data_IF_521893250334
#
_entry.id   IF_521893250334
#
_cell.length_a   1.000
_cell.length_b   1.000
_cell.length_c   1.000
_cell.angle_alpha   90.00
_cell.angle_beta   90.00
_cell.angle_gamma   90.00
#
_symmetry.space_group_name_H-M   'P 1'
#
loop_
_entity.id
_entity.type
_entity.pdbx_description
1 polymer ?
#
# COMPACT_ATOMS: atom_id res chain seq x y z
N UNK A 1 50.38 -54.79 43.28
CA UNK A 1 49.74 -53.81 43.57
C UNK A 1 50.30 -52.34 44.14
N UNK A 2 50.61 -51.54 43.12
CA UNK A 2 50.43 -50.22 43.57
C UNK A 2 49.79 -49.40 42.53
N UNK A 3 48.66 -49.05 43.21
CA UNK A 3 47.71 -48.06 42.50
C UNK A 3 48.51 -46.80 43.08
N UNK A 4 49.12 -46.17 41.79
CA UNK A 4 49.60 -44.92 41.49
C UNK A 4 48.51 -43.73 41.64
N UNK A 5 48.09 -43.14 42.84
CA UNK A 5 46.99 -42.05 42.89
C UNK A 5 47.95 -41.28 42.14
N UNK A 6 46.52 -41.01 40.76
CA UNK A 6 46.73 -40.18 40.00
C UNK A 6 46.31 -38.37 40.55
N UNK A 7 46.89 -37.95 40.73
CA UNK A 7 46.45 -36.14 41.40
C UNK A 7 45.21 -35.49 40.46
N UNK A 8 44.17 -35.28 40.74
CA UNK A 8 42.95 -34.83 39.76
C UNK A 8 43.44 -33.30 39.47
N UNK A 9 44.21 -32.59 40.32
CA UNK A 9 44.70 -31.40 39.94
C UNK A 9 45.49 -31.30 38.79
N UNK A 10 46.38 -31.95 38.68
CA UNK A 10 47.35 -32.40 37.51
C UNK A 10 46.72 -32.47 36.06
N UNK A 11 45.52 -33.35 36.44
CA UNK A 11 44.56 -33.74 35.28
C UNK A 11 43.88 -32.39 34.74
N UNK A 12 43.08 -31.68 35.59
CA UNK A 12 42.62 -30.66 35.47
C UNK A 12 43.67 -29.50 34.56
N UNK A 13 44.62 -29.16 35.60
CA UNK A 13 45.32 -28.16 34.30
C UNK A 13 46.21 -28.35 33.29
N UNK A 14 46.27 -30.09 32.97
CA UNK A 14 46.65 -30.48 31.97
C UNK A 14 45.63 -30.04 30.63
N UNK A 15 44.07 -30.63 31.24
CA UNK A 15 43.20 -30.32 30.36
C UNK A 15 42.72 -28.67 30.19
N UNK A 16 42.86 -27.76 30.72
CA UNK A 16 43.13 -26.48 30.86
C UNK A 16 43.78 -25.66 29.73
N UNK A 17 44.91 -26.45 29.61
CA UNK A 17 46.15 -26.00 29.15
C UNK A 17 45.73 -26.39 27.55
N UNK A 18 45.60 -27.75 27.59
CA UNK A 18 44.99 -28.04 26.12
C UNK A 18 43.76 -27.29 25.72
N UNK A 19 42.31 -27.03 26.02
CA UNK A 19 41.68 -26.20 25.66
C UNK A 19 42.33 -24.86 25.43
N UNK A 20 43.20 -24.03 26.02
CA UNK A 20 44.02 -22.73 25.79
C UNK A 20 44.93 -22.71 24.60
N UNK A 21 46.06 -24.23 24.33
CA UNK A 21 46.63 -24.16 22.51
C UNK A 21 45.45 -24.75 21.89
N UNK A 22 44.42 -25.36 21.84
CA UNK A 22 43.47 -25.51 20.69
C UNK A 22 42.37 -23.75 20.15
N UNK A 23 42.66 -23.15 21.55
CA UNK A 23 41.86 -22.10 21.27
C UNK A 23 43.18 -20.98 20.66
N UNK A 24 44.05 -20.68 21.04
CA UNK A 24 45.09 -20.45 20.46
C UNK A 24 45.51 -20.64 19.02
N UNK A 25 45.64 -22.19 18.61
CA UNK A 25 45.56 -22.65 17.67
C UNK A 25 44.36 -22.07 16.69
N UNK A 26 42.89 -22.29 16.81
CA UNK A 26 41.96 -21.85 15.97
C UNK A 26 42.18 -20.32 15.65
N UNK A 27 42.39 -19.63 16.75
CA UNK A 27 42.95 -18.11 16.51
C UNK A 27 44.00 -17.56 15.43
N UNK A 28 44.98 -18.57 15.37
CA UNK A 28 46.06 -18.37 14.54
C UNK A 28 45.20 -19.17 13.34
N UNK A 29 44.52 -20.38 13.11
CA UNK A 29 44.25 -20.39 11.53
C UNK A 29 43.05 -20.17 11.07
N UNK A 30 42.58 -18.76 11.54
CA UNK A 30 41.63 -17.74 11.22
C UNK A 30 42.46 -16.94 10.35
N UNK A 31 43.72 -16.92 10.12
CA UNK A 31 44.03 -15.94 8.99
C UNK A 31 45.56 -16.22 8.48
N UNK A 32 44.81 -17.56 7.17
CA UNK A 32 45.65 -17.50 6.07
C UNK A 32 45.02 -17.83 4.88
N UNK A 33 44.96 -17.12 4.02
CA UNK A 33 44.46 -16.96 2.93
C UNK A 33 45.40 -16.37 2.18
N UNK A 34 46.79 -16.83 2.32
CA UNK A 34 47.96 -16.95 1.13
C UNK A 34 47.60 -17.46 0.43
N UNK A 35 46.69 -17.10 -1.22
CA UNK A 35 46.97 -17.75 -2.45
C UNK A 35 47.85 -16.96 -3.18
N UNK A 36 48.96 -17.31 -4.12
CA UNK A 36 49.61 -16.84 -4.87
C UNK A 36 48.75 -15.63 -6.03
N UNK A 37 49.90 -14.83 -6.28
CA UNK A 37 49.80 -13.84 -7.27
C UNK A 37 49.28 -13.56 -8.35
N UNK A 38 48.23 -12.33 -9.02
CA UNK A 38 47.90 -12.09 -9.59
C UNK A 38 46.43 -12.13 -10.66
N UNK A 39 45.65 -11.61 -9.95
CA UNK A 39 44.70 -10.66 -10.14
C UNK A 39 44.53 -9.36 -9.63
N UNK A 40 44.39 -8.13 -10.49
CA UNK A 40 44.26 -6.79 -9.77
C UNK A 40 43.04 -6.42 -9.10
N UNK A 41 43.33 -7.05 -7.23
CA UNK A 41 42.16 -7.03 -6.48
C UNK A 41 42.58 -5.32 -6.55
N UNK A 42 41.55 -4.50 -6.34
CA UNK A 42 41.31 -3.09 -6.12
C UNK A 42 41.94 -3.21 -4.63
N UNK A 43 42.76 -2.28 -4.28
CA UNK A 43 43.22 -2.49 -2.43
C UNK A 43 41.78 -1.72 -2.14
N UNK A 44 42.35 -1.94 -0.83
CA UNK A 44 41.15 -1.31 0.13
C UNK A 44 41.84 -0.21 0.74
N UNK A 45 40.70 0.94 0.73
CA UNK A 45 41.25 2.63 1.32
C UNK A 45 40.30 2.88 2.20
N UNK A 46 40.66 3.76 2.82
CA UNK A 46 40.40 4.41 3.69
C UNK A 46 39.51 6.15 3.30
N UNK A 47 38.49 5.88 2.89
CA UNK A 47 37.96 7.50 2.51
C UNK A 47 37.12 7.95 3.90
N UNK A 48 37.59 9.29 3.89
CA UNK A 48 37.25 10.13 4.70
C UNK A 48 35.79 11.35 4.33
N UNK A 49 34.73 10.90 4.72
CA UNK A 49 33.50 11.78 4.25
C UNK A 49 33.37 13.25 5.10
N UNK A 50 33.57 14.06 4.53
CA UNK A 50 33.51 15.54 4.65
C UNK A 50 34.54 16.00 6.13
N UNK A 51 35.14 15.01 6.21
CA UNK A 51 36.02 14.98 7.28
C UNK A 51 35.90 14.80 9.01
N UNK A 52 34.69 14.13 9.11
CA UNK A 52 33.82 13.80 10.24
C UNK A 52 34.02 11.92 10.43
N UNK A 53 34.02 11.12 9.55
CA UNK A 53 34.09 10.14 9.97
C UNK A 53 34.82 8.96 8.93
N UNK A 54 34.82 7.93 8.56
CA UNK A 54 35.73 7.26 7.69
C UNK A 54 34.50 5.88 7.12
N UNK A 55 35.33 5.43 5.89
CA UNK A 55 34.42 4.56 5.45
C UNK A 55 35.45 3.32 4.63
N UNK A 56 35.18 2.29 4.55
CA UNK A 56 36.39 1.55 3.60
C UNK A 56 35.78 1.78 1.98
N UNK A 57 37.01 2.32 1.31
CA UNK A 57 36.44 2.10 0.00
C UNK A 57 37.42 1.32 -0.96
N UNK A 58 37.61 1.09 -1.96
CA UNK A 58 38.09 0.41 -2.96
C UNK A 58 38.77 1.55 -4.30
N UNK A 59 40.36 0.79 -4.39
CA UNK A 59 40.70 1.85 -5.60
C UNK A 59 41.00 0.38 -6.71
N UNK A 60 40.42 0.78 -7.78
CA UNK A 60 40.79 0.06 -9.20
C UNK A 60 41.65 0.77 -9.93
N UNK A 61 42.68 0.82 -10.16
CA UNK A 61 43.45 2.06 -10.80
C UNK A 61 43.60 2.97 -10.59
N UNK A 62 42.87 4.17 -10.87
CA UNK A 62 43.08 5.40 -10.81
C UNK A 62 41.42 5.72 -10.51
N UNK A 63 40.34 4.77 -10.14
CA UNK A 63 39.18 4.94 -9.90
C UNK A 63 39.28 4.73 -8.36
N UNK A 64 38.34 5.39 -7.41
CA UNK A 64 37.99 5.24 -6.26
C UNK A 64 36.49 5.12 -6.16
N UNK A 65 36.67 3.32 -6.08
CA UNK A 65 34.92 2.95 -5.82
C UNK A 65 34.49 3.11 -4.80
N UNK A 66 33.34 3.44 -4.27
CA UNK A 66 32.55 3.87 -2.90
C UNK A 66 31.68 2.81 -2.58
N UNK A 67 31.65 1.97 -1.68
CA UNK A 67 30.17 1.32 -1.51
C UNK A 67 28.74 1.48 -1.24
N UNK A 68 28.15 1.09 -2.66
CA UNK A 68 26.34 1.29 -2.61
C UNK A 68 25.95 1.33 -0.90
N UNK A 69 26.26 0.80 0.18
CA UNK A 69 26.02 0.85 1.52
C UNK A 69 25.89 1.99 1.89
N UNK A 70 26.76 2.84 1.33
CA UNK A 70 27.13 4.34 1.88
C UNK A 70 25.95 5.01 1.38
N UNK A 71 26.71 5.13 -0.25
CA UNK A 71 25.70 6.37 -1.04
C UNK A 71 24.14 5.66 -0.73
N UNK A 72 23.55 4.81 -0.66
CA UNK A 72 22.26 4.40 -0.39
C UNK A 72 22.00 5.18 0.81
N UNK A 73 22.40 5.36 1.87
CA UNK A 73 21.86 6.18 2.87
C UNK A 73 22.54 7.75 2.83
N UNK A 74 23.76 8.11 2.08
CA UNK A 74 24.19 9.35 2.45
C UNK A 74 23.42 10.04 1.41
N UNK A 75 22.78 9.61 0.12
CA UNK A 75 22.08 10.16 -0.86
C UNK A 75 20.52 10.35 -0.90
N UNK A 76 20.77 9.05 0.27
CA UNK A 76 18.36 8.63 0.29
C UNK A 76 18.10 7.88 -1.52
N UNK A 77 19.19 7.18 -2.19
CA UNK A 77 19.05 6.58 -3.47
C UNK A 77 18.66 4.92 -3.46
N UNK A 78 18.00 4.55 -4.07
CA UNK A 78 17.49 2.79 -4.31
C UNK A 78 18.34 2.17 -5.20
N UNK A 79 18.73 0.57 -5.06
CA UNK A 79 19.26 -0.09 -5.69
C UNK A 79 19.00 -1.68 -5.93
N UNK A 80 19.59 -2.49 -6.31
CA UNK A 80 19.01 -4.01 -5.85
C UNK A 80 19.72 -4.69 -6.89
N UNK A 81 20.11 -5.93 -6.64
CA UNK A 81 20.87 -7.03 -7.52
C UNK A 81 19.81 -7.63 -8.23
N UNK A 82 19.29 -8.03 -9.45
CA UNK A 82 18.61 -8.42 -10.48
C UNK A 82 19.34 -9.66 -11.27
N UNK A 83 18.64 -10.66 -11.70
CA UNK A 83 19.40 -11.46 -12.42
C UNK A 83 18.30 -11.99 -13.33
N UNK A 84 19.01 -11.81 -14.87
CA UNK A 84 18.14 -11.39 -16.19
C UNK A 84 19.02 -12.71 -16.98
N UNK A 85 18.41 -14.11 -16.98
CA UNK A 85 19.50 -14.54 -18.28
C UNK A 85 20.80 -15.28 -17.67
N UNK A 86 20.72 -15.10 -16.47
CA UNK A 86 22.07 -15.76 -15.60
C UNK A 86 23.16 -14.25 -15.42
N UNK A 87 22.86 -13.45 -15.61
CA UNK A 87 23.42 -12.24 -15.68
C UNK A 87 22.88 -11.41 -14.59
N UNK A 88 23.68 -11.57 -13.77
CA UNK A 88 23.68 -10.04 -12.36
C UNK A 88 24.33 -8.85 -12.97
N UNK A 89 23.08 -7.73 -12.38
CA UNK A 89 22.73 -6.39 -12.93
C UNK A 89 22.68 -5.95 -11.54
N UNK A 90 23.35 -4.84 -11.13
CA UNK A 90 22.57 -3.33 -10.30
C UNK A 90 21.87 -3.22 -10.62
N UNK A 91 20.14 -2.43 -10.71
CA UNK A 91 19.69 -1.57 -10.95
C UNK A 91 19.68 -0.68 -10.05
N UNK A 92 19.86 0.50 -10.86
CA UNK A 92 19.80 1.92 -9.75
C UNK A 92 18.91 2.53 -9.66
N UNK A 93 18.43 3.37 -9.12
CA UNK A 93 16.91 4.33 -9.18
C UNK A 93 17.04 5.57 -7.85
N UNK A 94 17.22 6.34 -8.65
CA UNK A 94 16.98 7.39 -7.66
C UNK A 94 15.90 7.99 -6.71
N UNK A 95 14.70 7.42 -7.41
CA UNK A 95 13.84 7.61 -6.59
C UNK A 95 12.59 6.65 -6.65
N UNK A 96 11.20 6.46 -5.79
CA UNK A 96 10.83 5.55 -5.84
C UNK A 96 9.10 6.43 -5.77
N UNK A 97 8.13 5.00 -6.52
CA UNK A 97 6.99 5.85 -7.17
C UNK A 97 6.71 5.61 -8.73
N UNK A 98 5.49 5.65 -9.02
CA UNK A 98 5.59 5.78 -10.44
C UNK A 98 4.76 6.88 -11.01
N UNK A 99 5.16 7.45 -12.16
CA UNK A 99 4.61 8.58 -12.91
C UNK A 99 3.75 7.97 -13.98
N UNK A 100 2.51 8.17 -14.29
CA UNK A 100 1.71 7.66 -15.54
C UNK A 100 1.00 9.20 -16.42
N UNK A 101 1.55 8.91 -17.72
CA UNK A 101 0.94 9.80 -18.56
C UNK A 101 -0.26 9.38 -18.91
N UNK A 102 -1.62 10.70 -18.77
CA UNK A 102 -2.60 10.42 -19.40
C UNK A 102 -2.80 9.98 -20.55
N UNK A 103 -3.07 9.25 -21.33
CA UNK A 103 -3.56 8.83 -22.89
C UNK A 103 -4.47 9.56 -23.11
N UNK A 104 -5.71 10.19 -22.61
CA UNK A 104 -6.92 10.81 -23.22
C UNK A 104 -6.99 11.99 -22.23
N UNK A 105 -8.03 12.71 -22.23
CA UNK A 105 -8.39 13.96 -21.41
C UNK A 105 -8.61 12.96 -20.66
N UNK A 106 -9.26 14.12 -19.00
CA UNK A 106 -10.19 13.25 -17.88
C UNK A 106 -11.65 13.46 -18.20
N UNK A 107 -12.11 12.23 -17.71
CA UNK A 107 -13.68 12.23 -17.79
C UNK A 107 -14.14 12.02 -16.60
N UNK A 108 -15.06 12.64 -16.23
CA UNK A 108 -15.37 12.23 -14.64
C UNK A 108 -16.43 10.78 -14.41
N UNK A 109 -16.87 10.20 -15.91
CA UNK A 109 -16.85 8.90 -15.80
C UNK A 109 -15.61 7.98 -15.98
N UNK A 110 -14.79 8.34 -16.28
CA UNK A 110 -13.62 7.21 -16.33
C UNK A 110 -12.99 6.79 -14.83
N UNK A 111 -12.09 6.41 -15.37
CA UNK A 111 -10.60 5.86 -14.18
C UNK A 111 -10.64 7.29 -13.25
N UNK A 112 -10.53 6.82 -12.37
CA UNK A 112 -9.98 8.10 -11.05
C UNK A 112 -8.91 8.19 -11.14
N UNK A 113 -8.41 9.30 -11.67
CA UNK A 113 -6.52 9.41 -12.06
C UNK A 113 -5.93 8.36 -12.49
N UNK A 114 -4.97 7.74 -11.01
CA UNK A 114 -4.41 6.35 -11.35
C UNK A 114 -4.91 5.05 -10.18
N UNK A 115 -6.20 5.45 -9.39
CA UNK A 115 -6.88 4.58 -8.77
C UNK A 115 -6.88 3.00 -9.21
N UNK A 116 -6.78 3.17 -10.58
CA UNK A 116 -7.07 1.63 -11.16
C UNK A 116 -5.75 0.94 -10.28
N UNK A 117 -4.72 1.54 -10.14
CA UNK A 117 -3.40 0.71 -9.52
C UNK A 117 -3.46 0.97 -8.13
N UNK A 118 -4.20 1.54 -7.54
CA UNK A 118 -4.92 1.46 -5.82
C UNK A 118 -5.27 0.11 -5.05
N UNK A 119 -4.38 -0.65 -4.35
CA UNK A 119 -5.07 -1.25 -3.29
C UNK A 119 -5.07 -0.50 -2.13
N UNK A 120 -6.54 -0.02 -1.36
CA UNK A 120 -6.82 0.73 -0.58
C UNK A 120 -6.53 -0.52 0.71
N UNK A 121 -7.60 -1.24 0.80
CA UNK A 121 -7.49 -2.42 1.98
C UNK A 121 -6.31 -3.27 1.97
N UNK A 122 -5.48 -3.10 1.36
CA UNK A 122 -3.71 -3.82 1.81
C UNK A 122 -3.07 -3.16 2.78
N UNK A 123 -3.53 -1.81 2.99
CA UNK A 123 -2.55 -0.72 3.57
C UNK A 123 -2.88 -0.94 4.74
N UNK A 124 -1.34 -1.20 5.79
CA UNK A 124 -1.48 -0.82 7.29
C UNK A 124 -2.55 -0.29 8.13
N UNK A 125 -2.90 0.77 7.65
CA UNK A 125 -4.15 1.52 8.59
C UNK A 125 -5.25 1.41 8.28
N UNK A 126 -5.43 0.32 7.57
CA UNK A 126 -6.84 -0.45 7.47
C UNK A 126 -6.70 -1.61 8.47
N UNK A 127 -7.61 -1.40 9.16
CA UNK A 127 -8.06 -2.30 10.21
C UNK A 127 -8.56 -3.48 9.86
N UNK A 128 -9.44 -3.27 8.74
CA UNK A 128 -10.37 -4.22 7.86
C UNK A 128 -11.63 -3.55 7.51
N UNK A 129 -11.90 -4.60 7.03
CA UNK A 129 -13.25 -3.94 6.16
C UNK A 129 -14.42 -4.25 7.17
N UNK A 130 -14.98 -2.93 7.28
CA UNK A 130 -16.14 -3.43 8.22
C UNK A 130 -16.86 -4.51 7.35
N UNK A 131 -17.53 -5.28 8.61
CA UNK A 131 -18.70 -6.09 8.18
C UNK A 131 -19.94 -5.19 7.63
N UNK A 132 -20.40 -4.80 8.86
CA UNK A 132 -22.09 -3.98 8.53
C UNK A 132 -21.71 -2.81 7.40
N UNK A 133 -20.91 -2.54 7.68
CA UNK A 133 -20.92 -0.93 6.42
C UNK A 133 -20.20 -1.62 5.12
N UNK A 134 -19.33 -2.63 5.29
CA UNK A 134 -18.28 -3.10 4.00
C UNK A 134 -17.51 -1.83 3.54
N UNK A 135 -17.34 -1.41 4.53
CA UNK A 135 -15.96 -0.26 3.87
C UNK A 135 -14.95 -0.03 4.84
N UNK A 136 -13.69 0.24 4.57
CA UNK A 136 -12.55 0.55 5.62
C UNK A 136 -12.64 0.98 6.71
N UNK A 137 -12.10 0.27 7.45
CA UNK A 137 -11.82 0.70 9.29
C UNK A 137 -10.71 1.38 9.41
N UNK A 138 -10.59 2.84 9.44
CA UNK A 138 -8.80 3.18 9.75
C UNK A 138 -8.48 3.51 11.13
N UNK A 139 -7.02 3.10 11.38
CA UNK A 139 -6.33 3.30 12.89
C UNK A 139 -5.37 3.79 12.28
N UNK A 140 -5.29 5.01 11.33
CA UNK A 140 -4.38 6.04 11.22
C UNK A 140 -4.13 6.99 12.37
N UNK A 141 -4.74 7.30 12.90
CA UNK A 141 -5.27 8.13 14.23
C UNK A 141 -5.25 7.51 15.31
N UNK A 142 -6.40 6.59 15.34
CA UNK A 142 -6.76 6.19 16.19
C UNK A 142 -6.64 4.57 16.50
N UNK A 143 -6.03 4.12 17.05
CA UNK A 143 -5.21 2.35 17.39
C UNK A 143 -7.52 1.75 17.22
N UNK A 144 -7.77 2.24 18.17
CA UNK A 144 -9.28 1.78 17.90
C UNK A 144 -10.38 1.79 16.58
N UNK A 145 -10.06 2.39 15.85
CA UNK A 145 -10.56 1.93 14.41
C UNK A 145 -11.90 3.13 14.74
N UNK A 146 -11.64 3.88 13.45
CA UNK A 146 -13.19 4.74 12.74
C UNK A 146 -12.77 4.82 11.77
N UNK A 147 -13.99 5.39 10.77
CA UNK A 147 -14.50 5.72 9.24
C UNK A 147 -13.55 6.59 9.00
N UNK A 148 -12.77 6.53 8.26
CA UNK A 148 -12.23 7.98 7.69
C UNK A 148 -12.86 8.15 6.16
N UNK A 149 -13.77 9.15 6.53
CA UNK A 149 -14.10 9.44 4.58
C UNK A 149 -13.01 9.32 3.73
N UNK A 150 -12.22 9.96 3.60
CA UNK A 150 -11.25 10.00 2.73
C UNK A 150 -10.55 8.61 1.96
N UNK A 151 -10.59 8.01 3.25
CA UNK A 151 -10.32 6.37 3.06
C UNK A 151 -11.53 5.02 2.39
N UNK A 152 -12.34 5.76 2.91
CA UNK A 152 -13.63 4.77 2.12
C UNK A 152 -14.17 5.50 0.59
N UNK A 153 -13.72 7.15 0.40
CA UNK A 153 -13.92 6.95 -1.03
C UNK A 153 -12.45 6.47 -1.63
N UNK A 154 -11.29 6.70 -1.18
CA UNK A 154 -10.66 5.94 -1.91
C UNK A 154 -10.57 4.54 -2.20
N UNK A 155 -11.22 3.79 -1.34
CA UNK A 155 -11.36 2.77 -1.62
C UNK A 155 -12.78 2.24 -2.96
N UNK A 156 -13.80 2.93 -2.67
CA UNK A 156 -14.75 3.34 -3.89
C UNK A 156 -14.35 3.36 -5.11
N UNK A 157 -13.19 4.57 -5.47
CA UNK A 157 -12.60 5.23 -6.35
C UNK A 157 -11.62 4.46 -6.85
N UNK A 158 -11.05 3.14 -6.06
CA UNK A 158 -10.35 2.14 -6.53
C UNK A 158 -10.73 1.04 -7.28
N UNK A 159 -12.02 0.46 -6.30
CA UNK A 159 -12.48 -0.80 -7.56
C UNK A 159 -13.75 -0.07 -8.50
N UNK A 160 -13.90 1.18 -8.11
CA UNK A 160 -14.76 1.52 -9.30
C UNK A 160 -13.75 1.70 -10.48
N UNK A 161 -12.89 1.94 -10.46
CA UNK A 161 -11.57 2.54 -11.74
C UNK A 161 -11.02 0.99 -12.29
N UNK A 162 -11.16 0.10 -11.33
CA UNK A 162 -10.80 -1.81 -11.71
C UNK A 162 -11.67 -2.08 -12.15
N UNK A 163 -13.19 -2.24 -11.64
CA UNK A 163 -14.17 -2.48 -12.73
C UNK A 163 -14.56 -2.02 -14.14
N UNK A 164 -13.80 -0.72 -14.66
CA UNK A 164 -13.64 -0.42 -15.93
C UNK A 164 -12.73 -0.81 -16.66
N UNK A 165 -11.23 -1.18 -16.53
CA UNK A 165 -9.89 -1.51 -16.32
C UNK A 165 -9.98 -3.33 -16.68
N UNK A 166 -10.61 -3.96 -15.57
CA UNK A 166 -10.34 -4.96 -15.38
C UNK A 166 -11.44 -6.04 -16.28
N UNK A 167 -10.62 -7.40 -16.71
CA UNK A 167 -11.78 -8.25 -17.34
C UNK A 167 -12.93 -8.36 -16.22
N UNK A 168 -14.16 -8.59 -17.02
CA UNK A 168 -15.17 -9.65 -16.10
C UNK A 168 -14.80 -10.35 -15.32
N UNK A 169 -15.13 -10.70 -13.82
CA UNK A 169 -14.60 -12.07 -13.00
C UNK A 169 -15.36 -12.79 -13.35
N UNK A 170 -14.55 -14.21 -13.63
CA UNK A 170 -15.19 -15.62 -12.85
C UNK A 170 -16.48 -15.87 -12.24
N UNK A 171 -17.61 -15.89 -12.16
CA UNK A 171 -18.32 -16.18 -10.83
C UNK A 171 -19.04 -17.66 -11.65
N UNK A 172 -18.54 -18.58 -9.94
CA UNK A 172 -18.80 -19.76 -10.26
C UNK A 172 -19.99 -19.82 -8.70
N UNK A 173 -21.55 -20.11 -9.78
CA UNK A 173 -22.69 -20.34 -8.50
C UNK A 173 -22.96 -21.72 -7.95
N UNK A 174 -22.35 -20.90 -6.70
CA UNK A 174 -22.34 -22.36 -5.79
C UNK A 174 -23.93 -23.16 -5.52
N UNK A 175 -24.83 -22.48 -5.02
CA UNK A 175 -26.10 -22.70 -4.97
C UNK A 175 -27.12 -21.44 -5.32
N UNK A 176 -28.26 -21.48 -6.40
CA UNK A 176 -28.97 -20.93 -6.73
C UNK A 176 -30.49 -21.20 -6.23
N UNK A 177 -30.82 -22.11 -5.70
CA UNK A 177 -32.25 -22.75 -4.80
C UNK A 177 -32.57 -23.44 -6.12
N UNK A 178 -32.28 -23.74 -7.25
CA UNK A 178 -32.83 -24.00 -8.69
C UNK A 178 -32.39 -25.10 -9.09
N UNK A 179 -31.68 -24.60 -10.27
CA UNK A 179 -30.80 -25.29 -11.34
C UNK A 179 -29.24 -25.80 -10.62
N UNK A 180 -29.02 -25.60 -9.88
CA UNK A 180 -27.48 -25.48 -9.08
C UNK A 180 -27.89 -26.04 -7.62
N UNK A 181 -27.96 -26.79 -7.44
CA UNK A 181 -28.72 -27.45 -6.01
C UNK A 181 -27.43 -28.96 -5.59
N UNK A 182 -26.21 -28.19 -5.20
CA UNK A 182 -25.17 -29.39 -3.96
C UNK A 182 -25.67 -29.55 -3.05
N UNK A 183 -25.57 -31.13 -3.04
CA UNK A 183 -25.75 -31.84 -2.01
C UNK A 183 -25.13 -31.24 -0.61
N UNK A 184 -25.54 -30.40 0.27
CA UNK A 184 -25.98 -30.25 1.43
C UNK A 184 -25.48 -30.82 2.27
N UNK A 185 -24.49 -31.04 3.58
CA UNK A 185 -24.63 -31.85 4.56
C UNK A 185 -24.90 -31.53 5.78
N UNK A 186 -26.54 -31.72 6.62
CA UNK A 186 -27.09 -31.46 7.88
C UNK A 186 -26.14 -32.12 9.44
N UNK A 187 -26.45 -31.61 10.42
CA UNK A 187 -25.72 -32.60 11.42
C UNK A 187 -27.23 -33.43 11.52
N UNK A 188 -27.66 -34.40 12.65
CA UNK A 188 -28.91 -35.03 13.08
C UNK A 188 -29.46 -34.24 13.56
N UNK A 189 -29.36 -33.04 14.19
CA UNK A 189 -30.62 -32.11 14.73
C UNK A 189 -30.37 -30.54 14.16
N UNK A 190 -30.16 -30.70 12.57
CA UNK A 190 -30.01 -29.54 11.84
C UNK A 190 -31.51 -30.21 10.62
N UNK A 191 -31.62 -28.76 10.09
CA UNK A 191 -32.92 -29.24 8.81
C UNK A 191 -32.01 -27.91 8.05
N UNK A 192 -32.46 -28.48 7.11
CA UNK A 192 -32.84 -27.71 5.13
C UNK A 192 -33.19 -27.93 4.68
N UNK A 193 -34.30 -27.14 4.54
CA UNK A 193 -35.35 -26.99 3.37
C UNK A 193 -35.23 -26.17 2.05
N UNK A 194 -35.68 -26.59 1.03
CA UNK A 194 -35.73 -25.40 -0.34
C UNK A 194 -37.59 -25.31 0.00
N UNK A 195 -37.77 -23.80 -0.06
CA UNK A 195 -39.40 -23.18 0.32
C UNK A 195 -38.58 -22.03 -0.88
N UNK A 196 -40.47 -21.51 -1.73
CA UNK A 196 -40.56 -20.50 -2.81
C UNK A 196 -40.94 -19.78 -1.97
N UNK A 197 -39.99 -17.98 -1.60
CA UNK A 197 -40.67 -17.52 -1.32
C UNK A 197 -41.31 -16.48 -2.09
N UNK A 198 -42.49 -15.63 -1.87
CA UNK A 198 -43.48 -15.32 -2.97
C UNK A 198 -43.38 -13.69 -3.16
N UNK A 199 -42.85 -13.59 -1.86
CA UNK A 199 -42.01 -12.17 -1.80
C UNK A 199 -40.95 -11.58 -2.64
N UNK A 200 -39.80 -12.75 -2.78
CA UNK A 200 -38.74 -12.47 -3.28
C UNK A 200 -38.76 -12.81 -4.57
N UNK A 201 -39.85 -13.82 -4.81
CA UNK A 201 -40.29 -14.62 -5.92
C UNK A 201 -38.75 -15.64 -6.30
N UNK A 202 -38.31 -16.20 -5.23
CA UNK A 202 -37.15 -17.17 -5.37
C UNK A 202 -37.60 -18.06 -5.07
N UNK A 203 -36.63 -19.21 -5.13
CA UNK A 203 -36.18 -20.41 -4.44
C UNK A 203 -35.63 -20.13 -3.43
N UNK A 204 -35.52 -20.01 -1.97
CA UNK A 204 -34.40 -19.80 -0.86
C UNK A 204 -34.34 -21.13 -0.19
N UNK A 205 -33.06 -21.19 0.81
CA UNK A 205 -32.71 -22.19 1.54
C UNK A 205 -32.92 -21.88 2.91
N UNK A 206 -34.44 -22.61 3.62
CA UNK A 206 -34.26 -22.00 4.83
C UNK A 206 -33.71 -23.48 5.56
N UNK A 207 -33.04 -23.05 6.12
CA UNK A 207 -31.89 -23.71 7.66
C UNK A 207 -32.33 -23.49 8.69
N UNK A 208 -31.73 -24.73 9.94
CA UNK A 208 -32.46 -24.14 11.43
C UNK A 208 -31.44 -25.00 12.07
N UNK A 209 -30.46 -25.28 12.90
CA UNK A 209 -29.44 -25.28 13.59
C UNK A 209 -29.73 -25.05 15.30
N UNK A 210 -29.49 -26.13 15.89
CA UNK A 210 -29.52 -25.92 17.46
C UNK A 210 -28.63 -24.98 17.52
N UNK A 211 -28.65 -24.31 18.83
CA UNK A 211 -27.39 -23.61 19.60
C UNK A 211 -26.48 -24.55 19.89
N UNK A 212 -26.14 -25.47 19.77
CA UNK A 212 -24.94 -26.40 19.63
C UNK A 212 -23.89 -26.37 18.81
N UNK A 213 -22.04 -26.14 19.13
CA UNK A 213 -21.75 -25.88 17.88
C UNK A 213 -21.51 -26.83 16.72
N UNK A 214 -21.40 -27.97 17.45
CA UNK A 214 -21.70 -29.19 16.14
C UNK A 214 -23.14 -28.97 15.09
N UNK A 215 -24.11 -28.51 15.46
CA UNK A 215 -25.52 -28.15 14.95
C UNK A 215 -24.85 -27.33 13.66
N UNK A 216 -24.97 -27.75 12.26
CA UNK A 216 -24.59 -27.34 11.47
C UNK A 216 -24.64 -27.82 9.93
N UNK A 217 -25.10 -26.78 9.26
CA UNK A 217 -25.58 -26.70 7.94
C UNK A 217 -24.09 -26.53 7.23
N UNK A 218 -23.55 -27.14 6.21
CA UNK A 218 -22.46 -26.43 5.56
C UNK A 218 -22.39 -27.78 3.89
N UNK A 219 -21.23 -27.05 3.21
CA UNK A 219 -21.49 -27.42 2.15
C UNK A 219 -19.72 -27.13 1.54
N UNK A 220 -19.27 -28.51 1.30
CA UNK A 220 -17.82 -28.40 1.16
C UNK A 220 -17.78 -28.08 -0.45
N UNK A 221 -16.44 -27.34 -0.04
CA UNK A 221 -16.19 -26.49 -2.00
C UNK A 221 -14.78 -26.82 -2.03
N UNK A 222 -14.09 -26.96 -3.37
CA UNK A 222 -12.90 -26.91 -3.66
C UNK A 222 -12.61 -25.75 -4.49
N UNK A 223 -12.28 -24.65 -3.54
CA UNK A 223 -12.05 -23.49 -4.90
C UNK A 223 -10.88 -23.11 -4.32
N UNK A 224 -10.20 -23.04 -5.50
CA UNK A 224 -8.40 -22.55 -5.09
C UNK A 224 -7.67 -21.29 -6.13
N UNK A 225 -8.92 -20.50 -6.64
CA UNK A 225 -8.38 -19.51 -7.31
C UNK A 225 -8.98 -17.96 -6.94
N UNK A 226 -10.75 -18.38 -6.97
CA UNK A 226 -11.32 -17.08 -6.74
C UNK A 226 -12.27 -17.32 -4.83
N UNK A 227 -11.57 -16.30 -4.53
CA UNK A 227 -11.80 -15.67 -3.15
C UNK A 227 -12.46 -14.45 -2.34
N UNK A 228 -13.45 -14.07 -3.46
CA UNK A 228 -14.69 -13.09 -3.39
C UNK A 228 -15.98 -13.86 -3.01
N UNK A 229 -17.10 -13.99 -2.19
CA UNK A 229 -17.79 -15.03 -1.69
C UNK A 229 -18.77 -13.89 -1.63
N UNK A 230 -19.81 -14.16 -2.28
CA UNK A 230 -20.92 -13.16 -1.91
C UNK A 230 -22.49 -13.93 -1.72
N UNK A 231 -23.07 -13.89 -1.00
CA UNK A 231 -24.41 -14.95 -0.50
C UNK A 231 -25.73 -13.84 -0.18
N UNK A 232 -26.71 -13.89 -0.55
CA UNK A 232 -27.90 -13.19 -0.44
C UNK A 232 -28.65 -14.03 1.31
N UNK A 233 -28.43 -13.39 2.31
CA UNK A 233 -28.69 -14.09 3.73
C UNK A 233 -29.50 -13.10 4.55
N UNK A 234 -30.43 -13.96 4.98
CA UNK A 234 -31.41 -13.59 6.17
C UNK A 234 -31.35 -14.71 7.17
N UNK A 235 -30.50 -14.07 8.63
CA UNK A 235 -30.02 -14.00 9.68
C UNK A 235 -30.73 -13.75 10.35
N UNK A 236 -31.31 -14.71 11.23
CA UNK A 236 -31.80 -14.42 13.18
C UNK A 236 -31.15 -13.87 14.41
N UNK A 237 -31.21 -13.19 14.82
CA UNK A 237 -30.16 -13.38 16.33
C UNK A 237 -29.63 -14.58 16.75
N UNK A 238 -28.02 -13.91 16.65
CA UNK A 238 -27.58 -15.13 17.51
C UNK A 238 -27.25 -16.30 16.48
N UNK A 239 -27.46 -15.99 15.17
CA UNK A 239 -27.02 -17.06 13.75
C UNK A 239 -25.69 -16.44 13.08
N UNK A 240 -24.57 -17.43 13.07
CA UNK A 240 -23.52 -16.98 12.12
C UNK A 240 -23.41 -17.71 10.93
N UNK A 241 -22.36 -17.07 10.30
CA UNK A 241 -22.01 -17.99 8.48
C UNK A 241 -20.51 -17.81 8.70
N UNK A 242 -19.78 -19.25 8.19
CA UNK A 242 -18.51 -19.23 8.63
C UNK A 242 -18.02 -19.74 7.32
N UNK A 243 -17.12 -18.95 6.76
CA UNK A 243 -16.22 -19.70 5.94
C UNK A 243 -15.33 -20.51 6.31
N UNK A 244 -14.47 -21.53 5.49
CA UNK A 244 -13.67 -22.01 6.07
C UNK A 244 -12.24 -21.82 5.11
N UNK A 245 -11.25 -21.43 5.28
CA UNK A 245 -9.98 -21.34 4.42
C UNK A 245 -9.36 -22.61 4.91
N UNK A 246 -8.50 -22.99 3.73
CA UNK A 246 -7.34 -24.19 4.04
C UNK A 246 -6.32 -23.28 3.46
N UNK A 247 -5.28 -23.18 4.14
CA UNK A 247 -3.43 -22.41 3.48
C UNK A 247 -2.82 -23.72 3.04
N UNK A 248 -2.73 -23.96 1.88
CA UNK A 248 -2.28 -25.20 1.28
C UNK A 248 -0.50 -25.25 1.52
N UNK A 249 0.14 -23.99 2.04
CA UNK A 249 1.50 -23.95 1.96
C UNK A 249 1.77 -25.03 3.78
N UNK A 250 1.10 -24.29 4.44
CA UNK A 250 0.70 -24.29 5.36
C UNK A 250 0.47 -25.30 6.38
N UNK A 251 -0.66 -26.54 6.28
CA UNK A 251 -1.85 -26.91 6.41
C UNK A 251 -2.61 -26.60 7.25
N UNK A 252 -2.20 -25.34 7.25
CA UNK A 252 -3.35 -24.43 8.23
C UNK A 252 -4.72 -23.97 8.13
N UNK A 253 -5.71 -24.26 8.85
CA UNK A 253 -7.12 -23.82 9.00
C UNK A 253 -7.33 -22.77 9.47
N UNK A 254 -7.99 -21.88 8.72
CA UNK A 254 -8.31 -20.29 9.37
C UNK A 254 -9.81 -20.41 9.08
N UNK A 255 -10.77 -19.82 10.28
CA UNK A 255 -12.12 -19.31 9.92
C UNK A 255 -12.19 -18.10 9.51
N UNK A 256 -12.38 -17.79 8.29
CA UNK A 256 -12.64 -16.47 7.79
C UNK A 256 -14.52 -16.22 8.12
N UNK A 257 -14.09 -15.31 9.29
CA UNK A 257 -15.46 -14.52 9.61
C UNK A 257 -15.99 -13.52 8.76
N UNK A 258 -16.81 -13.95 8.20
CA UNK A 258 -17.35 -12.65 7.03
C UNK A 258 -18.56 -12.14 7.80
N UNK A 259 -18.00 -10.66 7.70
CA UNK A 259 -19.83 -10.03 8.45
C UNK A 259 -19.84 -9.13 7.00
N UNK A 260 -21.15 -8.93 6.57
CA UNK A 260 -21.82 -8.61 5.11
C UNK A 260 -22.44 -7.15 5.31
N UNK A 261 -21.64 -6.62 3.81
CA UNK A 261 -22.75 -5.12 3.31
C UNK A 261 -22.69 -5.60 2.40
N UNK A 262 -23.81 -4.60 1.85
CA UNK A 262 -24.01 -4.38 0.59
C UNK A 262 -24.13 -3.17 -0.14
N UNK A 263 -23.39 -3.34 -0.80
CA UNK A 263 -23.46 -1.38 -1.65
C UNK A 263 -24.44 -1.76 -2.88
N UNK A 264 -25.75 -1.31 -2.76
CA UNK A 264 -26.68 -1.08 -3.68
C UNK A 264 -26.04 -0.44 -5.28
N UNK A 265 -25.79 -0.79 -6.01
CA UNK A 265 -25.28 -0.76 -7.23
C UNK A 265 -26.09 0.24 -7.76
N UNK A 266 -26.09 1.00 -8.68
CA UNK A 266 -26.58 1.89 -9.68
C UNK A 266 -27.71 2.47 -9.59
N UNK A 267 -27.81 2.96 -8.57
CA UNK A 267 -29.47 4.05 -8.39
C UNK A 267 -30.06 4.82 -9.45
N UNK A 268 -28.59 5.69 -9.64
CA UNK A 268 -29.08 7.23 -10.23
C UNK A 268 -29.65 8.17 -8.67
N UNK A 269 -29.35 7.88 -7.64
CA UNK A 269 -29.89 8.62 -6.81
C UNK A 269 -29.03 9.81 -6.59
N UNK A 270 -30.26 10.81 -6.39
CA UNK A 270 -30.34 12.17 -5.91
C UNK A 270 -29.30 12.57 -4.76
N UNK A 271 -29.11 11.06 -3.92
CA UNK A 271 -28.77 11.43 -2.58
C UNK A 271 -27.47 11.60 -2.65
N UNK A 272 -26.45 10.73 -4.14
CA UNK A 272 -25.38 11.09 -3.56
C UNK A 272 -24.97 12.51 -4.42
N UNK A 273 -26.05 13.00 -5.05
CA UNK A 273 -25.39 14.21 -5.55
C UNK A 273 -26.12 15.20 -4.63
N UNK A 274 -26.97 15.12 -3.55
CA UNK A 274 -26.96 16.01 -2.46
C UNK A 274 -25.81 15.73 -1.64
N UNK A 275 -25.50 14.71 -0.83
CA UNK A 275 -24.38 14.48 -0.41
C UNK A 275 -22.91 14.84 -1.12
N UNK A 276 -22.56 15.10 -2.09
CA UNK A 276 -22.10 16.08 -3.08
C UNK A 276 -21.84 17.65 -2.88
N UNK A 277 -23.04 17.60 -3.17
CA UNK A 277 -23.39 19.48 -2.98
C UNK A 277 -23.42 19.65 -1.36
N UNK A 278 -23.14 18.90 -0.37
CA UNK A 278 -23.24 18.62 1.26
C UNK A 278 -21.85 19.13 1.49
N UNK A 279 -20.81 18.26 0.60
CA UNK A 279 -18.79 17.93 1.23
C UNK A 279 -18.46 19.36 0.36
N UNK A 280 -18.97 20.38 -0.48
CA UNK A 280 -19.19 21.38 -0.66
C UNK A 280 -18.87 22.55 1.00
N UNK A 281 -20.04 22.48 1.66
CA UNK A 281 -20.38 23.68 2.45
C UNK A 281 -18.87 23.79 3.11
N UNK A 282 -17.94 23.27 4.02
CA UNK A 282 -16.94 23.26 4.74
C UNK A 282 -16.21 24.06 3.82
N UNK A 283 -15.90 24.19 2.39
CA UNK A 283 -15.44 24.63 1.97
C UNK A 283 -15.82 26.23 1.78
N UNK A 284 -17.03 26.69 2.00
CA UNK A 284 -17.94 28.09 2.27
C UNK A 284 -17.58 28.49 3.67
N UNK A 285 -17.12 27.21 4.54
CA UNK A 285 -16.70 27.94 5.97
C UNK A 285 -15.01 28.83 6.30
N UNK A 286 -15.02 29.46 6.71
CA UNK A 286 -13.78 30.54 6.84
C UNK A 286 -13.07 30.00 7.63
N UNK A 287 -11.59 30.63 7.47
CA UNK A 287 -11.25 31.79 8.04
C UNK A 287 -11.24 32.76 7.59
N UNK A 288 -11.97 33.05 6.09
CA UNK A 288 -11.55 33.75 5.03
C UNK A 288 -12.95 34.41 4.82
N UNK A 289 -13.90 34.89 5.83
CA UNK A 289 -15.23 35.07 5.38
C UNK A 289 -15.55 36.77 5.44
N UNK A 290 -14.05 37.74 5.00
CA UNK A 290 -14.50 39.07 5.03
C UNK A 290 -14.34 39.60 3.41
N UNK A 291 -14.75 38.67 2.45
CA UNK A 291 -14.51 39.18 1.28
C UNK A 291 -15.70 38.89 0.19
N UNK A 292 -15.89 37.33 0.96
CA UNK A 292 -16.98 36.70 -0.52
C UNK A 292 -18.72 37.04 -0.35
N UNK A 293 -19.43 38.02 0.37
CA UNK A 293 -20.38 37.79 0.57
C UNK A 293 -20.95 39.56 0.16
N UNK A 294 -21.17 39.90 -1.32
CA UNK A 294 -22.23 40.67 -2.01
C UNK A 294 -21.71 39.91 -3.29
N UNK A 295 -23.46 39.94 -3.44
CA UNK A 295 -24.35 39.44 -4.97
C UNK A 295 -24.50 37.81 -5.46
N UNK A 296 -25.55 37.15 -5.18
CA UNK A 296 -26.21 36.17 -6.12
C UNK A 296 -27.23 36.76 -6.55
N UNK A 297 -27.30 36.80 -7.95
CA UNK A 297 -28.15 37.24 -9.07
C UNK A 297 -28.10 35.74 -9.89
N UNK A 298 -29.59 35.83 -10.42
CA UNK A 298 -29.91 34.79 -10.99
C UNK A 298 -29.67 34.51 -12.31
N UNK A 299 -28.51 33.86 -12.45
CA UNK A 299 -27.63 33.79 -13.86
C UNK A 299 -26.63 32.58 -13.98
N UNK A 300 -26.59 31.86 -12.34
CA UNK A 300 -25.37 31.92 -11.80
C UNK A 300 -24.52 30.04 -11.63
N UNK A 301 -23.11 30.86 -12.49
CA UNK A 301 -22.35 29.46 -12.39
C UNK A 301 -22.21 28.50 -10.91
N UNK A 302 -22.17 27.62 -11.09
CA UNK A 302 -22.45 26.58 -10.46
C UNK A 302 -21.65 26.95 -8.89
N UNK A 303 -21.76 26.86 -8.11
CA UNK A 303 -20.96 27.62 -6.37
C UNK A 303 -18.77 26.74 -6.70
N UNK A 304 -19.41 25.14 -7.02
CA UNK A 304 -18.49 24.19 -7.28
C UNK A 304 -17.54 24.82 -8.63
N UNK A 305 -18.15 25.06 -9.70
CA UNK A 305 -17.18 25.81 -10.92
C UNK A 305 -16.48 26.99 -10.37
N UNK A 306 -17.01 28.18 -9.46
CA UNK A 306 -16.85 29.25 -8.96
C UNK A 306 -15.35 28.67 -8.38
N UNK A 307 -15.88 27.71 -6.97
CA UNK A 307 -14.46 27.67 -6.32
C UNK A 307 -13.29 26.57 -7.14
N UNK A 308 -13.83 25.91 -7.88
CA UNK A 308 -12.67 25.23 -9.10
C UNK A 308 -11.77 26.61 -9.75
N UNK A 309 -12.29 27.58 -10.40
CA UNK A 309 -11.73 28.77 -11.30
C UNK A 309 -10.61 29.08 -10.21
N UNK A 310 -11.67 29.85 -9.27
CA UNK A 310 -10.39 30.43 -8.05
C UNK A 310 -9.68 29.70 -7.48
N UNK A 311 -9.68 28.39 -6.94
CA UNK A 311 -8.36 26.85 -6.65
C UNK A 311 -7.45 26.98 -8.00
N UNK A 312 -7.70 26.75 -8.80
CA UNK A 312 -6.86 27.20 -10.07
C UNK A 312 -6.38 28.19 -10.18
N UNK A 313 -6.46 29.09 -9.95
CA UNK A 313 -5.80 30.42 -10.07
C UNK A 313 -4.74 30.39 -8.71
N UNK A 314 -5.47 30.04 -7.63
CA UNK A 314 -4.33 30.16 -6.54
C UNK A 314 -3.17 28.95 -6.14
N UNK A 315 -3.76 27.39 -7.34
CA UNK A 315 -2.57 26.33 -7.61
C UNK A 315 -1.43 27.18 -8.29
N UNK A 316 -1.90 27.84 -9.57
CA UNK A 316 -1.02 28.45 -10.22
C UNK A 316 0.14 29.64 -9.63
N UNK A 317 -0.09 30.27 -9.01
CA UNK A 317 0.00 31.33 -8.33
C UNK A 317 1.30 30.83 -7.34
N UNK A 318 0.67 29.80 -6.26
CA UNK A 318 1.88 29.25 -5.62
C UNK A 318 2.47 27.82 -5.60
N UNK A 319 1.89 27.19 -7.14
CA UNK A 319 2.91 26.12 -7.02
C UNK A 319 4.28 26.02 -7.12
N UNK A 320 5.03 27.10 -7.87
CA UNK A 320 6.39 27.23 -7.62
C UNK A 320 6.96 27.22 -6.11
N UNK A 321 6.14 27.72 -4.65
CA UNK A 321 6.65 27.64 -3.56
C UNK A 321 6.76 26.10 -2.72
N UNK A 322 6.04 25.10 -3.81
CA UNK A 322 6.20 24.05 -3.82
C UNK A 322 7.53 23.19 -3.88
N UNK A 323 8.14 24.33 -5.12
CA UNK A 323 9.49 23.37 -5.95
C UNK A 323 10.75 23.54 -4.74
N UNK A 324 11.28 22.96 -4.61
CA UNK A 324 12.79 23.19 -3.94
C UNK A 324 14.18 22.86 -4.98
N UNK A 325 13.77 22.71 -6.16
CA UNK A 325 14.64 22.85 -7.36
C UNK A 325 15.41 21.50 -7.34
N UNK A 326 14.87 19.88 -6.64
CA UNK A 326 15.28 18.81 -6.86
C UNK A 326 14.13 17.91 -6.38
N UNK A 327 12.83 18.18 -5.82
CA UNK A 327 11.99 17.65 -5.38
C UNK A 327 10.47 18.14 -5.01
N UNK A 328 9.62 18.18 -4.50
CA UNK A 328 8.61 19.14 -3.80
C UNK A 328 8.32 18.69 -2.84
N UNK A 329 8.07 20.48 -1.91
CA UNK A 329 7.06 20.30 -0.77
C UNK A 329 5.89 19.59 -0.46
N UNK A 330 5.62 19.09 0.92
CA UNK A 330 4.59 18.53 0.78
C UNK A 330 3.18 19.47 1.12
N UNK A 331 4.09 20.29 2.24
CA UNK A 331 3.24 21.83 2.60
C UNK A 331 3.63 22.95 2.89
N UNK A 332 3.03 24.19 3.31
CA UNK A 332 3.79 25.05 3.25
C UNK A 332 4.16 25.85 4.82
N UNK A 333 4.24 24.52 5.88
CA UNK A 333 4.84 24.87 7.41
C UNK A 333 5.77 25.32 7.54
N UNK A 334 7.25 25.72 6.82
CA UNK A 334 8.18 26.25 6.61
C UNK A 334 7.68 28.01 6.54
N UNK A 335 7.03 28.17 5.05
CA UNK A 335 6.50 29.68 5.49
C UNK A 335 5.66 30.02 6.29
N UNK A 336 4.79 29.20 6.87
CA UNK A 336 3.30 29.70 7.44
C UNK A 336 4.10 29.67 9.35
N UNK A 337 4.76 28.71 9.69
CA UNK A 337 5.63 28.68 11.12
C UNK A 337 6.57 29.06 11.05
N UNK A 338 7.75 29.04 10.02
CA UNK A 338 9.09 29.31 10.58
C UNK A 338 9.98 28.18 10.40
N UNK A 339 9.43 27.37 10.13
CA UNK A 339 10.10 25.89 10.97
C UNK A 339 11.04 24.94 9.50
N UNK A 340 11.70 23.90 9.74
CA UNK A 340 12.13 23.37 8.59
C UNK A 340 10.67 22.99 7.96
N UNK A 341 11.29 22.60 6.47
CA UNK A 341 10.30 22.36 5.21
C UNK A 341 9.87 20.92 5.52
N UNK A 342 8.91 20.35 4.80
CA UNK A 342 8.47 19.14 4.86
C UNK A 342 8.30 18.52 3.44
N UNK A 343 9.81 18.13 3.53
CA UNK A 343 10.21 17.69 2.46
C UNK A 343 8.74 16.69 1.58
N UNK A 344 8.45 16.15 0.19
CA UNK A 344 7.41 15.07 0.07
C UNK A 344 8.36 14.04 -0.20
N UNK A 345 7.83 12.76 0.26
CA UNK A 345 8.53 11.46 -0.02
C UNK A 345 8.03 11.32 -1.01
N UNK A 346 8.67 10.53 -1.88
CA UNK A 346 9.12 10.20 -3.45
C UNK A 346 7.38 9.96 -3.38
N UNK A 347 6.72 9.19 -2.73
CA UNK A 347 5.32 8.86 -3.25
C UNK A 347 4.17 9.78 -3.24
N UNK A 348 4.61 10.66 -2.51
CA UNK A 348 3.97 12.10 -2.74
C UNK A 348 4.35 13.10 -3.81
N UNK A 349 5.54 12.94 -4.19
CA UNK A 349 6.59 13.81 -5.31
C UNK A 349 5.31 13.07 -6.40
N UNK A 350 5.57 11.93 -6.94
CA UNK A 350 5.23 11.18 -7.51
C UNK A 350 3.20 11.54 -7.51
N UNK A 351 2.57 11.58 -7.06
CA UNK A 351 1.20 12.16 -6.51
C UNK A 351 0.85 13.31 -7.36
N UNK A 352 1.96 14.38 -6.50
CA UNK A 352 1.69 15.34 -7.36
C UNK A 352 1.82 15.90 -9.31
N UNK A 353 2.63 15.31 -9.26
CA UNK A 353 3.54 14.98 -10.72
C UNK A 353 2.31 14.43 -11.23
N UNK A 354 1.80 13.34 -10.80
CA UNK A 354 0.31 12.36 -11.79
C UNK A 354 -0.86 13.66 -11.70
N UNK A 355 -1.19 14.34 -10.44
CA UNK A 355 -2.01 15.52 -10.40
C UNK A 355 -1.97 16.54 -11.28
N UNK A 356 -0.26 17.09 -11.44
CA UNK A 356 -0.35 18.30 -12.36
C UNK A 356 -0.50 17.75 -13.92
N UNK A 357 -0.29 16.28 -14.65
CA UNK A 357 -0.36 15.51 -15.39
C UNK A 357 -2.08 15.31 -15.98
N UNK A 358 -2.44 15.64 -14.51
CA UNK A 358 -3.92 15.25 -15.10
C UNK A 358 -4.45 16.87 -15.39
N UNK A 359 -4.44 17.55 -14.30
CA UNK A 359 -4.78 19.23 -14.44
C UNK A 359 -4.28 19.93 -16.01
N UNK A 360 -3.26 19.17 -16.57
CA UNK A 360 -2.66 19.66 -17.67
C UNK A 360 -3.53 19.66 -18.85
N UNK A 361 -4.43 18.43 -18.69
CA UNK A 361 -5.30 17.83 -19.84
C UNK A 361 -6.62 18.46 -19.16
N UNK A 362 -6.87 19.39 -18.68
CA UNK A 362 -7.93 20.20 -18.29
C UNK A 362 -8.06 21.92 -18.55
N UNK A 363 -6.30 22.03 -17.90
CA UNK A 363 -6.07 23.73 -18.40
C UNK A 363 -4.74 23.39 -18.89
N UNK A 364 -5.04 24.53 -20.07
CA UNK A 364 -3.64 24.35 -21.29
C UNK A 364 -2.82 25.50 -20.53
N UNK A 365 -3.15 26.21 -19.19
CA UNK A 365 -1.81 26.86 -18.86
C UNK A 365 -0.09 25.71 -18.89
N UNK A 366 0.69 26.84 -19.48
CA UNK A 366 2.04 25.90 -19.34
C UNK A 366 2.76 26.00 -17.90
N UNK A 367 2.12 26.10 -17.21
CA UNK A 367 2.58 26.30 -15.83
C UNK A 367 2.28 24.72 -15.07
N UNK A 368 1.52 24.27 -15.43
CA UNK A 368 0.96 23.16 -15.09
C UNK A 368 1.75 21.98 -15.76
N UNK A 369 1.96 22.00 -16.87
CA UNK A 369 2.73 20.62 -17.81
C UNK A 369 4.59 20.92 -17.48
N UNK A 370 4.84 22.08 -17.60
CA UNK A 370 6.31 22.65 -17.98
C UNK A 370 6.79 21.97 -16.27
N UNK A 371 5.96 22.63 -14.61
CA UNK A 371 6.34 21.37 -13.64
C UNK A 371 6.20 20.46 -13.45
N UNK A 372 5.25 19.42 -13.91
CA UNK A 372 5.01 17.65 -14.02
C UNK A 372 6.05 18.09 -14.83
N UNK A 373 6.54 17.90 -16.13
CA UNK A 373 7.84 17.43 -16.48
C UNK A 373 9.17 17.86 -15.67
N UNK A 374 9.06 19.31 -14.50
CA UNK A 374 10.55 19.02 -14.13
C UNK A 374 10.54 18.61 -13.12
N UNK A 375 9.24 18.33 -12.57
CA UNK A 375 9.22 17.36 -11.18
C UNK A 375 9.60 15.84 -11.55
N UNK A 376 9.11 15.40 -12.65
CA UNK A 376 9.31 13.61 -13.11
C UNK A 376 11.10 13.86 -13.16
N UNK A 377 11.53 14.86 -13.96
CA UNK A 377 12.62 15.20 -14.02
C UNK A 377 13.85 14.94 -12.78
N UNK A 378 13.06 15.57 -11.70
CA UNK A 378 13.72 15.13 -10.52
C UNK A 378 14.07 13.77 -9.55
N UNK A 379 12.22 12.53 -10.33
CA UNK A 379 12.53 12.03 -9.79
C UNK A 379 13.88 10.75 -10.47
N UNK A 380 14.90 11.30 -11.29
CA UNK A 380 15.49 10.61 -11.84
C UNK A 380 17.21 11.37 -11.95
N UNK A 381 17.23 12.34 -10.91
CA UNK A 381 18.38 12.69 -10.32
C UNK A 381 18.05 14.17 -10.85
N UNK A 382 17.61 14.92 -11.66
CA UNK A 382 17.79 15.89 -12.25
C UNK A 382 17.87 17.38 -11.01
N UNK A 383 18.01 18.17 -11.38
CA UNK A 383 17.92 19.59 -10.57
C UNK A 383 17.78 20.75 -11.12
N UNK A 384 17.15 21.50 -10.62
CA UNK A 384 17.23 22.96 -11.36
C UNK A 384 18.30 23.56 -11.44
N UNK A 385 19.04 24.17 -12.50
CA UNK A 385 20.21 24.97 -12.41
C UNK A 385 20.48 25.92 -11.26
N UNK A 386 21.55 25.71 -10.83
CA UNK A 386 22.23 26.68 -9.90
C UNK A 386 22.61 27.90 -10.50
N UNK A 387 22.94 28.74 -10.29
CA UNK A 387 23.50 30.20 -10.79
C UNK A 387 24.73 30.52 -11.23
#
# INVERSE_FOLDING_TARGET
MMLMRLNMRVILAALCGGVLLITIYWSRCGDFTHRPSNCNRGEDLECIINGEYSVWCRRHRDEVLVPFSFIRKYFEVYGKLTSVDGVEKFEWSHSYGKVYHPKKKYDPRGTFTTFENYNVEVRDRVKCISGVEGVPVSTQWEPRGYFYPTQVAQFGLAHYSKNLTEPEPRVTVLDDGDEHAPGWTCSQDATMTREYDSELKAKVMEFRTSEQAASQVWLSVNISQDFVVSVDLLLKPNSSMTIVLQNKDKKETGHGISVLSRAYHRSGDAAYLRAARRALRPLDAPPLKALWMDRYGENSISPAKKMFDEGMVSLKALLPLFDTGSGSFYDLRHFTLGVSPNIARWDYHATHVNQLYLLAGLDPDPILINTARRWQGYMQGKRAAHN
#
